data_IF_183130995211
#
_entry.id   IF_183130995211
#
_cell.length_a   1.000
_cell.length_b   1.000
_cell.length_c   1.000
_cell.angle_alpha   90.00
_cell.angle_beta   90.00
_cell.angle_gamma   90.00
#
_symmetry.space_group_name_H-M   'P 1'
#
loop_
_entity.id
_entity.type
_entity.pdbx_description
1 polymer ?
#
# COMPACT_ATOMS: atom_id res chain seq x y z
N UNK A 1 2.93 4.52 0.79
CA UNK A 1 2.48 3.73 0.07
C UNK A 1 1.56 4.37 -1.22
N UNK A 2 0.64 4.41 -0.88
CA UNK A 2 -0.56 5.28 -1.67
C UNK A 2 0.30 6.81 -2.35
N UNK A 3 0.63 7.07 -1.72
CA UNK A 3 1.01 8.84 -2.20
C UNK A 3 2.15 8.18 -3.26
N UNK A 4 2.59 7.41 -3.02
CA UNK A 4 4.04 7.34 -4.27
C UNK A 4 3.73 6.63 -5.70
N UNK A 5 2.47 5.81 -5.31
CA UNK A 5 2.00 5.62 -6.58
C UNK A 5 1.58 6.49 -7.76
N UNK A 6 0.89 7.34 -6.80
CA UNK A 6 0.61 8.20 -7.93
C UNK A 6 1.66 9.04 -8.54
N UNK A 7 2.09 9.45 -7.47
CA UNK A 7 3.28 10.67 -7.85
C UNK A 7 4.69 9.84 -9.03
N UNK A 8 5.07 8.33 -8.49
CA UNK A 8 6.19 7.72 -9.66
C UNK A 8 4.71 8.02 -10.78
N UNK A 9 4.16 7.46 -11.00
CA UNK A 9 3.22 6.78 -12.38
C UNK A 9 2.76 8.50 -12.93
N UNK A 10 2.22 9.32 -12.38
CA UNK A 10 2.25 11.03 -13.38
C UNK A 10 3.29 11.18 -13.14
N UNK A 11 4.53 11.23 -12.69
CA UNK A 11 5.85 11.90 -13.23
C UNK A 11 6.38 11.59 -14.38
N UNK A 12 6.23 9.89 -14.06
CA UNK A 12 6.75 8.97 -15.19
C UNK A 12 5.92 9.58 -16.73
N UNK A 13 4.77 9.64 -16.55
CA UNK A 13 3.82 10.26 -17.88
C UNK A 13 4.12 11.68 -18.49
N UNK A 14 4.28 12.50 -17.68
CA UNK A 14 4.41 13.88 -17.55
C UNK A 14 5.88 13.97 -18.50
N UNK A 15 6.83 13.32 -17.70
CA UNK A 15 8.49 13.24 -19.03
C UNK A 15 8.17 12.46 -19.95
N UNK A 16 7.44 11.29 -20.20
CA UNK A 16 7.35 10.75 -21.69
C UNK A 16 6.62 11.45 -22.53
N UNK A 17 5.53 12.65 -22.07
CA UNK A 17 4.79 13.54 -22.84
C UNK A 17 5.35 14.70 -23.71
N UNK A 18 6.85 14.85 -22.82
CA UNK A 18 7.42 16.16 -22.85
C UNK A 18 6.66 17.73 -23.00
N UNK A 19 7.18 18.36 -23.86
CA UNK A 19 6.76 19.67 -23.48
C UNK A 19 5.30 20.04 -24.18
N UNK A 20 4.32 18.97 -24.68
CA UNK A 20 3.22 18.93 -24.83
C UNK A 20 2.33 18.79 -23.84
N UNK A 21 2.64 18.61 -22.72
CA UNK A 21 2.17 17.85 -21.61
C UNK A 21 0.85 18.68 -21.40
N UNK A 22 -0.69 17.95 -22.04
CA UNK A 22 -2.00 18.39 -21.39
C UNK A 22 -2.56 17.67 -20.47
N UNK A 23 -3.51 18.00 -19.87
CA UNK A 23 -4.04 17.25 -18.39
C UNK A 23 -4.87 16.40 -19.62
N UNK A 24 -5.13 16.74 -20.66
CA UNK A 24 -6.18 14.90 -21.67
C UNK A 24 -5.27 14.57 -22.11
N UNK A 25 -3.94 14.90 -22.44
CA UNK A 25 -2.95 13.98 -23.00
C UNK A 25 -2.41 12.77 -21.58
N UNK A 26 -2.57 13.63 -20.73
CA UNK A 26 -2.14 12.71 -19.26
C UNK A 26 -3.46 11.84 -18.76
N UNK A 27 -4.63 12.60 -19.00
CA UNK A 27 -5.97 11.40 -18.98
C UNK A 27 -6.04 9.85 -19.62
N UNK A 28 -5.12 10.32 -21.23
CA UNK A 28 -5.37 9.50 -22.43
C UNK A 28 -3.85 8.31 -21.54
N UNK A 29 -3.07 9.00 -21.18
CA UNK A 29 -1.53 7.90 -20.89
C UNK A 29 -2.38 7.01 -19.78
N UNK A 30 -3.09 7.71 -18.64
CA UNK A 30 -3.46 7.28 -17.40
C UNK A 30 -4.30 5.73 -17.90
N UNK A 31 -5.26 5.74 -18.92
CA UNK A 31 -5.58 5.11 -19.42
C UNK A 31 -5.11 3.88 -20.52
N UNK A 32 -3.87 3.89 -20.90
CA UNK A 32 -2.43 3.08 -20.96
C UNK A 32 -2.19 2.26 -20.03
N UNK A 33 -2.06 3.25 -19.33
CA UNK A 33 -1.63 2.63 -17.55
C UNK A 33 -2.45 1.62 -16.75
N UNK A 34 -4.16 1.98 -17.04
CA UNK A 34 -4.64 1.29 -16.83
C UNK A 34 -4.77 -0.25 -17.29
N UNK A 35 -4.97 0.06 -18.50
CA UNK A 35 -4.89 -1.63 -19.47
C UNK A 35 -3.49 -2.00 -19.30
N UNK A 36 -2.08 -1.55 -19.07
CA UNK A 36 -1.20 -2.15 -18.59
C UNK A 36 -1.71 -2.72 -16.85
N UNK A 37 -1.83 -2.06 -15.93
CA UNK A 37 -2.20 -2.70 -14.95
C UNK A 37 -3.14 -3.48 -15.14
N UNK A 38 -4.42 -3.97 -16.08
CA UNK A 38 -5.08 -5.50 -16.07
C UNK A 38 -4.32 -6.49 -16.63
N UNK A 39 -3.47 -5.96 -17.39
CA UNK A 39 -2.97 -7.32 -18.20
C UNK A 39 -1.80 -7.54 -16.85
N UNK A 40 -1.08 -6.42 -16.04
CA UNK A 40 -0.85 -6.95 -15.18
C UNK A 40 -1.17 -8.03 -14.26
N UNK A 41 -2.40 -7.78 -13.69
CA UNK A 41 -3.12 -8.22 -12.27
C UNK A 41 -3.21 -10.02 -13.58
N UNK A 42 -3.66 -9.74 -14.60
CA UNK A 42 -4.09 -10.99 -15.13
C UNK A 42 -3.16 -12.15 -15.03
N UNK A 43 -1.98 -11.60 -15.54
CA UNK A 43 -0.58 -12.68 -15.70
C UNK A 43 -0.66 -12.89 -14.33
N UNK A 44 -0.52 -12.04 -13.19
CA UNK A 44 -0.12 -12.44 -11.81
C UNK A 44 -1.56 -13.25 -10.89
N UNK A 45 -2.44 -13.40 -11.41
CA UNK A 45 -3.66 -13.57 -10.95
C UNK A 45 -4.06 -13.22 -9.59
N UNK A 46 -4.17 -11.71 -10.04
CA UNK A 46 -4.53 -10.85 -8.86
C UNK A 46 -6.13 -10.04 -8.95
N UNK A 47 -6.63 -9.68 -8.34
CA UNK A 47 -8.08 -9.30 -8.16
C UNK A 47 -7.72 -7.31 -8.67
N UNK A 48 -8.02 -7.23 -10.08
CA UNK A 48 -7.76 -5.79 -10.30
C UNK A 48 -8.78 -5.33 -10.25
N UNK A 49 -8.53 -3.97 -9.67
CA UNK A 49 -9.87 -2.56 -9.06
C UNK A 49 -10.52 -2.38 -10.53
N UNK A 50 -11.89 -2.49 -9.63
CA UNK A 50 -12.95 -1.84 -10.81
C UNK A 50 -13.20 -0.70 -11.55
N UNK A 51 -12.21 0.87 -10.76
CA UNK A 51 -12.02 2.05 -10.88
C UNK A 51 -10.94 2.02 -11.97
N UNK A 52 -11.51 2.63 -13.38
CA UNK A 52 -10.56 3.19 -14.64
C UNK A 52 -9.34 4.26 -13.78
N UNK A 53 -8.34 4.25 -14.33
CA UNK A 53 -7.68 5.44 -13.92
C UNK A 53 -7.79 6.70 -14.60
N UNK A 54 -7.57 7.94 -13.94
CA UNK A 54 -7.99 9.15 -14.60
C UNK A 54 -7.59 10.30 -13.78
N UNK A 55 -7.28 11.48 -14.21
CA UNK A 55 -6.81 12.75 -13.36
C UNK A 55 -7.51 13.33 -12.05
N UNK A 56 -8.92 12.33 -11.97
CA UNK A 56 -9.60 12.47 -10.72
C UNK A 56 -8.70 11.70 -9.51
N UNK A 57 -8.33 10.41 -10.07
CA UNK A 57 -8.82 9.26 -9.50
C UNK A 57 -7.12 9.13 -8.47
N UNK A 58 -6.00 10.05 -9.36
CA UNK A 58 -5.10 10.10 -9.10
C UNK A 58 -4.36 11.59 -8.58
N UNK A 59 -5.70 12.12 -8.15
CA UNK A 59 -5.38 14.01 -7.62
C UNK A 59 -5.03 14.68 -8.49
N UNK A 60 -4.79 14.61 -10.30
CA UNK A 60 -3.99 15.48 -11.20
C UNK A 60 -5.30 16.24 -12.15
N UNK A 61 -6.07 16.99 -11.43
CA UNK A 61 -7.19 17.75 -12.09
C UNK A 61 -6.79 19.24 -12.77
N UNK A 62 -5.39 18.97 -11.80
CA UNK A 62 -4.85 20.85 -12.22
C UNK A 62 -3.19 20.40 -12.13
N UNK A 63 -2.69 21.19 -12.67
CA UNK A 63 -1.20 20.83 -12.28
C UNK A 63 -0.47 21.07 -10.72
N UNK A 64 -1.27 22.05 -10.63
CA UNK A 64 -0.74 22.82 -8.92
C UNK A 64 -1.56 21.27 -7.77
N UNK A 65 -1.98 20.47 -8.19
CA UNK A 65 -2.90 19.56 -7.39
C UNK A 65 -1.62 18.41 -6.90
N UNK A 66 -1.32 17.79 -5.92
CA UNK A 66 -0.21 16.64 -5.45
C UNK A 66 -0.87 15.29 -5.99
N UNK A 67 0.13 14.64 -6.63
CA UNK A 67 -0.67 13.36 -7.21
C UNK A 67 -1.31 12.52 -6.03
N UNK A 68 -2.16 11.84 -5.15
CA UNK A 68 -2.35 11.15 -4.53
C UNK A 68 -3.74 10.21 -5.53
N UNK A 69 -3.63 8.65 -5.04
CA UNK A 69 -4.76 8.15 -5.05
C UNK A 69 -6.06 8.50 -4.22
N UNK A 70 -6.80 8.24 -4.86
CA UNK A 70 -8.06 8.55 -4.51
C UNK A 70 -8.65 7.43 -3.56
N UNK A 71 -9.28 7.87 -2.44
CA UNK A 71 -9.58 6.85 -1.40
C UNK A 71 -10.80 5.77 -1.66
N UNK A 72 -10.96 5.56 -3.15
CA UNK A 72 -11.83 4.20 -3.23
C UNK A 72 -10.76 3.33 -3.81
N UNK A 73 -9.37 3.24 -3.52
CA UNK A 73 -8.88 2.35 -3.65
C UNK A 73 -8.34 2.07 -2.26
N UNK A 74 -8.96 0.54 -2.13
CA UNK A 74 -9.14 -0.20 -0.85
C UNK A 74 -7.72 -0.67 -0.66
N UNK A 75 -6.97 -0.89 0.72
CA UNK A 75 -6.23 -1.31 1.03
C UNK A 75 -4.72 -2.07 -0.17
N UNK A 76 -5.78 -3.31 -0.04
CA UNK A 76 -5.75 -4.56 -0.88
C UNK A 76 -5.79 -4.07 -2.07
N UNK A 77 -6.05 -3.26 -2.83
CA UNK A 77 -6.08 -2.92 -4.20
C UNK A 77 -4.62 -2.51 -4.05
N UNK A 78 -4.02 -1.47 -3.02
CA UNK A 78 -3.32 -0.43 -3.15
C UNK A 78 -1.92 -1.25 -3.18
N UNK A 79 -2.10 -2.49 -1.96
CA UNK A 79 -1.07 -3.73 -2.18
C UNK A 79 -0.53 -4.18 -3.47
N UNK A 80 -1.34 -4.37 -4.80
CA UNK A 80 -1.19 -4.76 -5.69
C UNK A 80 -0.94 -4.12 -6.60
N UNK A 81 -1.00 -2.55 -6.36
CA UNK A 81 -0.75 -1.24 -7.48
C UNK A 81 1.10 -1.07 -6.68
N UNK A 82 1.60 -1.73 -5.71
CA UNK A 82 2.69 -1.12 -5.22
C UNK A 82 3.29 -2.16 -6.34
N UNK A 83 3.42 -3.65 -6.32
CA UNK A 83 3.92 -4.20 -7.53
C UNK A 83 3.84 -3.68 -8.81
N UNK A 84 2.61 -3.92 -9.19
CA UNK A 84 2.57 -3.37 -10.28
C UNK A 84 3.10 -2.29 -10.84
N UNK A 85 3.50 -0.73 -10.08
CA UNK A 85 4.18 0.09 -10.31
C UNK A 85 5.74 -0.13 -10.64
N UNK A 86 6.47 -0.96 -9.76
CA UNK A 86 7.47 -1.39 -10.25
C UNK A 86 7.71 -2.37 -11.73
N UNK A 87 6.40 -2.87 -12.02
CA UNK A 87 6.20 -3.58 -13.66
C UNK A 87 6.30 -3.14 -14.31
N UNK A 88 5.65 -1.59 -14.09
CA UNK A 88 4.55 -0.48 -14.96
C UNK A 88 6.06 0.67 -15.18
N UNK A 89 6.74 0.75 -14.39
CA UNK A 89 8.21 1.68 -14.40
C UNK A 89 9.61 1.18 -15.00
N UNK A 90 9.56 -0.38 -15.12
CA UNK A 90 10.30 -1.01 -15.32
C UNK A 90 10.26 -1.35 -17.13
N UNK A 91 9.25 -0.64 -17.48
CA UNK A 91 9.13 -0.66 -18.92
C UNK A 91 9.41 0.70 -19.40
N UNK A 92 10.12 1.71 -18.89
CA UNK A 92 10.74 2.93 -19.13
C UNK A 92 12.22 2.86 -18.56
N UNK A 93 13.53 3.02 -19.40
CA UNK A 93 14.75 2.71 -18.61
C UNK A 93 16.05 3.14 -19.93
N UNK A 94 14.92 4.67 -20.60
CA UNK A 94 15.79 5.46 -21.19
C UNK A 94 16.59 6.57 -20.53
N UNK A 95 16.17 6.60 -19.60
CA UNK A 95 16.81 8.02 -19.19
C UNK A 95 16.82 7.66 -17.95
N UNK A 96 18.30 8.39 -17.25
CA UNK A 96 18.98 8.14 -15.56
C UNK A 96 17.73 7.94 -14.94
N UNK A 97 16.52 9.29 -14.61
CA UNK A 97 15.35 9.67 -14.23
C UNK A 97 14.71 8.64 -13.98
N UNK A 98 14.29 7.61 -15.66
CA UNK A 98 13.58 6.23 -15.38
C UNK A 98 14.24 5.26 -14.64
N UNK A 99 15.43 5.04 -14.36
CA UNK A 99 16.24 4.68 -13.74
C UNK A 99 15.64 4.86 -12.71
N UNK A 100 16.10 5.83 -11.87
CA UNK A 100 15.89 6.40 -10.36
C UNK A 100 14.21 6.02 -9.83
N UNK A 101 13.06 6.09 -10.95
CA UNK A 101 11.96 6.24 -10.45
C UNK A 101 11.53 4.41 -10.55
N UNK A 102 12.02 3.87 -11.70
CA UNK A 102 12.41 2.21 -11.37
C UNK A 102 13.10 1.64 -10.12
N UNK A 103 14.29 1.88 -10.13
CA UNK A 103 14.87 2.01 -8.47
C UNK A 103 13.72 1.96 -7.05
N UNK A 104 13.26 3.42 -7.65
CA UNK A 104 12.62 3.87 -6.24
C UNK A 104 11.01 2.89 -6.24
N UNK A 105 10.46 2.15 -7.19
CA UNK A 105 9.21 1.45 -7.15
C UNK A 105 9.84 -0.20 -7.23
N UNK A 106 10.92 -0.54 -7.20
CA UNK A 106 11.44 -1.65 -6.96
C UNK A 106 11.63 -2.16 -5.46
N UNK A 107 11.94 -0.99 -4.98
CA UNK A 107 12.50 -0.88 -3.42
C UNK A 107 11.14 -1.20 -2.67
N UNK A 108 10.40 -0.62 -3.17
CA UNK A 108 9.01 -0.18 -2.39
C UNK A 108 8.27 -1.96 -2.65
N UNK A 109 8.51 -2.48 -4.07
CA UNK A 109 7.58 -3.29 -3.92
C UNK A 109 8.57 -4.74 -3.37
N UNK A 110 10.12 -4.73 -3.54
CA UNK A 110 10.68 -5.28 -2.72
C UNK A 110 10.09 -5.66 -1.30
N UNK A 111 10.16 -4.53 -0.64
CA UNK A 111 10.09 -4.42 1.03
C UNK A 111 8.47 -5.25 1.29
N UNK A 112 7.40 -4.83 0.15
CA UNK A 112 6.02 -5.20 0.43
C UNK A 112 6.20 -6.92 0.53
N UNK A 113 7.40 -7.71 -0.86
CA UNK A 113 7.55 -9.01 -1.18
C UNK A 113 8.04 -10.09 0.20
N UNK A 114 8.77 -8.90 0.70
CA UNK A 114 9.27 -9.90 1.98
C UNK A 114 8.31 -9.65 3.32
N UNK A 115 7.73 -8.77 3.36
CA UNK A 115 6.72 -8.80 4.11
C UNK A 115 5.64 -9.93 3.90
N UNK A 116 5.35 -10.06 2.84
CA UNK A 116 4.33 -10.96 1.90
C UNK A 116 4.91 -12.52 2.24
N UNK A 117 6.34 -12.91 2.11
CA UNK A 117 6.70 -13.92 1.76
C UNK A 117 6.95 -14.79 3.62
N UNK A 118 7.84 -13.98 4.37
CA UNK A 118 8.07 -13.99 5.37
C UNK A 118 6.87 -14.26 6.60
N UNK A 119 7.10 -15.05 7.31
CA UNK A 119 6.29 -15.36 9.11
C UNK A 119 6.59 -13.85 10.07
N UNK A 120 5.70 -14.23 10.77
CA UNK A 120 5.46 -13.26 11.75
C UNK A 120 6.97 -12.55 12.27
N UNK A 121 7.71 -13.42 12.45
CA UNK A 121 9.27 -13.10 12.69
C UNK A 121 10.11 -12.96 11.73
N UNK A 122 11.06 -12.14 11.01
CA UNK A 122 12.23 -12.06 9.75
C UNK A 122 13.13 -12.73 10.47
N UNK A 123 14.09 -13.61 9.33
CA UNK A 123 15.26 -14.38 9.66
C UNK A 123 15.98 -13.45 9.24
N UNK A 124 17.39 -12.93 9.86
CA UNK A 124 18.49 -12.09 9.78
C UNK A 124 18.71 -11.57 8.14
N UNK A 125 18.60 -12.62 7.26
CA UNK A 125 18.89 -12.00 6.02
C UNK A 125 17.73 -11.05 5.44
N UNK A 126 16.04 -11.75 6.06
CA UNK A 126 14.95 -11.00 5.43
C UNK A 126 14.97 -9.54 6.20
N UNK A 127 15.24 -9.64 7.37
CA UNK A 127 15.11 -8.16 8.09
C UNK A 127 16.18 -7.22 7.55
N UNK A 128 17.40 -7.87 7.43
CA UNK A 128 18.52 -6.70 6.79
C UNK A 128 17.83 -6.44 5.34
N UNK A 129 17.16 -6.84 4.76
CA UNK A 129 16.95 -6.22 3.25
C UNK A 129 15.65 -5.69 2.95
N UNK A 130 14.66 -5.87 4.27
CA UNK A 130 13.49 -5.56 4.52
C UNK A 130 14.17 -3.57 5.01
N UNK A 131 14.82 -3.59 5.51
CA UNK A 131 15.46 -2.41 6.58
C UNK A 131 15.81 -1.66 5.42
N UNK A 132 16.66 -2.51 4.23
CA UNK A 132 17.78 -1.41 3.58
C UNK A 132 16.76 -1.27 2.10
N UNK A 133 15.74 -1.58 1.73
CA UNK A 133 14.62 -1.89 1.04
C UNK A 133 13.58 -0.11 1.39
N UNK A 134 13.53 -0.18 2.61
CA UNK A 134 12.63 0.77 3.19
C UNK A 134 13.46 1.66 3.26
N UNK A 135 14.71 2.14 3.52
CA UNK A 135 15.81 2.96 3.65
C UNK A 135 16.33 3.76 2.18
N UNK A 136 16.39 2.50 1.12
CA UNK A 136 16.65 2.99 0.07
C UNK A 136 15.15 3.84 -1.02
N UNK A 137 14.12 3.23 -0.87
CA UNK A 137 12.97 3.94 -1.12
C UNK A 137 12.92 5.33 -0.66
N UNK A 138 12.77 5.55 0.69
CA UNK A 138 13.32 6.74 1.03
C UNK A 138 14.02 7.97 0.68
N UNK A 139 15.44 7.47 0.42
CA UNK A 139 16.42 8.27 -0.18
C UNK A 139 15.61 8.85 -1.42
N UNK A 140 15.53 7.39 -2.21
CA UNK A 140 15.09 7.59 -4.28
C UNK A 140 14.23 8.64 -3.94
N UNK A 141 12.70 8.54 -3.04
CA UNK A 141 11.78 9.64 -3.14
C UNK A 141 12.10 10.76 -2.80
N UNK A 142 12.61 10.69 -2.08
CA UNK A 142 13.48 11.87 -1.54
C UNK A 142 14.21 13.17 -3.04
N UNK A 143 14.62 11.88 -3.56
CA UNK A 143 15.79 12.69 -4.26
C UNK A 143 14.98 13.27 -5.05
N UNK A 144 14.10 12.42 -5.79
CA UNK A 144 13.02 12.79 -6.74
C UNK A 144 12.33 13.67 -6.49
N UNK A 145 11.95 14.00 -5.38
CA UNK A 145 11.25 15.25 -4.82
C UNK A 145 12.17 16.39 -4.92
N UNK A 146 12.91 16.33 -4.36
CA UNK A 146 13.81 17.57 -4.95
C UNK A 146 14.34 17.85 -6.03
N UNK A 147 14.58 16.60 -7.23
CA UNK A 147 14.78 17.07 -8.65
C UNK A 147 13.24 17.16 -8.76
N UNK A 148 12.21 17.32 -8.67
CA UNK A 148 11.11 17.64 -8.98
C UNK A 148 10.58 19.22 -9.05
N UNK A 149 11.10 19.62 -7.35
CA UNK A 149 10.97 20.54 -7.04
C UNK A 149 12.08 21.52 -7.70
N UNK A 150 13.27 21.52 -7.94
CA UNK A 150 14.16 22.21 -8.62
C UNK A 150 13.59 22.57 -10.40
N UNK A 151 12.84 21.61 -10.55
CA UNK A 151 12.35 21.30 -12.01
C UNK A 151 10.59 22.39 -12.50
N UNK A 152 10.42 22.91 -10.90
CA UNK A 152 9.16 23.11 -10.69
C UNK A 152 7.88 21.98 -10.86
N UNK A 153 8.07 21.31 -10.58
CA UNK A 153 6.95 20.16 -10.77
C UNK A 153 6.53 19.69 -9.29
N UNK A 154 5.07 20.19 -9.53
CA UNK A 154 4.36 19.73 -7.60
C UNK A 154 3.74 18.24 -8.54
N UNK A 155 4.82 17.33 -8.20
CA UNK A 155 4.71 15.69 -8.27
C UNK A 155 4.79 15.26 -7.19
N UNK A 156 5.67 15.10 -6.16
CA UNK A 156 6.18 14.53 -4.96
C UNK A 156 5.61 15.14 -4.11
N UNK A 157 4.69 14.20 -3.05
CA UNK A 157 4.14 14.92 -2.15
C UNK A 157 4.85 14.41 -1.13
N UNK A 158 5.79 14.89 0.03
CA UNK A 158 6.12 14.30 1.37
C UNK A 158 5.58 14.37 2.76
N UNK A 159 5.30 13.71 3.12
CA UNK A 159 4.35 14.05 4.55
C UNK A 159 4.91 13.03 5.54
N UNK A 160 3.93 13.13 6.51
CA UNK A 160 5.14 12.51 7.84
C UNK A 160 4.87 11.37 7.99
N UNK A 161 3.81 10.71 7.59
CA UNK A 161 3.95 8.93 6.90
C UNK A 161 5.12 8.36 6.57
N UNK A 162 5.82 9.72 5.52
CA UNK A 162 7.13 8.93 5.13
C UNK A 162 8.31 8.61 6.62
N UNK A 163 8.26 9.74 7.31
CA UNK A 163 8.85 9.40 8.57
C UNK A 163 8.48 8.26 9.59
N UNK A 164 7.29 7.98 9.44
CA UNK A 164 6.58 6.89 10.48
C UNK A 164 7.33 5.74 9.26
N UNK A 165 7.43 5.36 7.96
CA UNK A 165 8.17 4.78 7.25
C UNK A 165 9.35 4.24 7.93
N UNK A 166 10.17 5.64 7.89
CA UNK A 166 11.66 5.17 8.59
C UNK A 166 11.50 5.03 10.05
N UNK A 167 10.49 5.29 10.98
CA UNK A 167 10.65 4.39 12.10
C UNK A 167 10.43 2.83 12.11
N UNK A 168 9.56 2.52 11.32
CA UNK A 168 9.49 0.93 11.16
C UNK A 168 10.45 0.26 10.52
N UNK A 169 11.83 0.95 9.58
CA UNK A 169 13.11 0.29 9.74
C UNK A 169 13.55 0.50 10.78
N UNK A 170 13.91 1.26 11.80
CA UNK A 170 14.32 1.13 12.85
C UNK A 170 13.34 0.13 14.10
N UNK A 171 12.26 -0.07 13.59
CA UNK A 171 11.55 -1.05 14.84
C UNK A 171 11.61 -2.54 13.83
N UNK A 172 11.76 -2.50 12.54
CA UNK A 172 12.18 -3.70 11.94
C UNK A 172 13.74 -4.33 12.29
N UNK A 173 14.71 -3.53 12.40
CA UNK A 173 16.34 -3.86 12.67
C UNK A 173 16.46 -3.92 14.52
N UNK A 174 15.13 -3.80 14.96
CA UNK A 174 15.64 -3.97 16.68
C UNK A 174 14.59 -5.03 17.13
N UNK A 175 13.48 -5.70 16.58
CA UNK A 175 12.67 -6.42 17.08
C UNK A 175 12.87 -7.39 15.85
N UNK A 176 13.15 -7.02 14.52
CA UNK A 176 12.65 -8.59 14.20
C UNK A 176 11.34 -8.58 13.61
N UNK A 177 10.19 -7.92 14.10
CA UNK A 177 9.05 -8.28 13.76
C UNK A 177 8.85 -8.05 12.81
N UNK A 178 7.47 -9.12 11.68
CA UNK A 178 7.10 -8.39 10.49
C UNK A 178 5.49 -7.53 10.67
N UNK A 179 5.99 -6.54 10.18
CA UNK A 179 4.75 -5.27 10.56
C UNK A 179 3.14 -5.74 9.62
N UNK A 180 3.78 -6.81 8.61
CA UNK A 180 2.46 -6.72 8.60
C UNK A 180 1.40 -7.39 9.21
N UNK A 181 1.96 -7.97 10.56
CA UNK A 181 0.95 -8.46 11.00
C UNK A 181 1.02 -7.76 12.62
N UNK A 182 1.04 -6.82 12.32
CA UNK A 182 0.86 -5.32 13.42
C UNK A 182 -0.06 -3.83 12.91
N UNK A 183 0.66 -4.11 11.93
CA UNK A 183 -0.13 -2.56 11.22
C UNK A 183 -1.49 -3.18 10.69
N UNK A 184 -2.43 -2.45 11.18
CA UNK A 184 -3.92 -1.81 10.51
C UNK A 184 -4.65 -2.95 10.16
N UNK A 185 -4.68 -4.13 9.46
CA UNK A 185 -5.38 -4.54 8.72
C UNK A 185 -6.31 -5.59 9.42
N UNK A 186 -5.89 -6.01 11.03
CA UNK A 186 -6.61 -6.41 12.35
C UNK A 186 -7.84 -5.16 12.33
N UNK A 187 -7.26 -4.00 12.28
CA UNK A 187 -8.20 -2.60 12.69
C UNK A 187 -9.33 -2.53 11.70
N UNK A 188 -8.74 -2.78 10.25
CA UNK A 188 -9.78 -2.89 9.55
C UNK A 188 -10.68 -4.05 9.60
N UNK A 189 -9.94 -5.16 9.61
CA UNK A 189 -11.28 -6.34 9.66
C UNK A 189 -11.85 -6.10 10.72
N UNK A 190 -11.41 -5.44 11.87
CA UNK A 190 -12.71 -4.65 13.62
C UNK A 190 -13.79 -4.20 12.78
N UNK A 191 -13.14 -2.65 11.82
CA UNK A 191 -13.97 -2.04 11.87
C UNK A 191 -15.50 -2.76 10.98
N UNK A 192 -14.64 -3.80 9.90
CA UNK A 192 -15.70 -4.21 9.76
C UNK A 192 -16.81 -4.85 9.98
N UNK A 193 -16.83 -6.00 10.72
CA UNK A 193 -17.12 -6.48 11.47
C UNK A 193 -18.40 -5.33 12.93
N UNK A 194 -17.36 -4.43 13.10
CA UNK A 194 -18.38 -3.34 13.77
C UNK A 194 -19.26 -3.00 13.29
N UNK A 195 -19.07 -2.10 11.47
CA UNK A 195 -19.94 -1.71 10.83
C UNK A 195 -21.36 -2.69 10.42
N UNK A 196 -20.62 -4.12 10.14
CA UNK A 196 -21.86 -5.24 9.73
C UNK A 196 -22.82 -5.01 10.71
N UNK A 197 -22.33 -4.99 12.27
CA UNK A 197 -23.75 -5.06 13.33
C UNK A 197 -23.74 -3.84 13.64
N UNK A 198 -23.24 -2.48 13.14
CA UNK A 198 -24.38 -1.50 13.12
C UNK A 198 -24.88 -1.47 12.05
N UNK A 199 -24.83 -1.88 10.73
CA UNK A 199 -25.69 -2.00 9.43
C UNK A 199 -27.52 -2.69 10.13
N UNK A 200 -26.84 -3.77 11.00
CA UNK A 200 -28.02 -4.59 11.54
C UNK A 200 -28.69 -4.12 12.57
N UNK A 201 -28.54 -2.77 12.57
CA UNK A 201 -29.15 -2.26 14.35
C UNK A 201 -29.99 -0.78 13.97
N UNK A 202 -31.13 -0.73 14.48
CA UNK A 202 -31.87 0.30 14.30
C UNK A 202 -31.24 1.78 14.66
N UNK A 203 -31.34 2.79 13.55
CA UNK A 203 -30.93 4.01 14.28
C UNK A 203 -30.51 4.78 15.39
N UNK A 204 -32.14 4.90 15.92
CA UNK A 204 -31.96 5.09 17.02
C UNK A 204 -31.43 4.92 18.56
N UNK A 205 -31.01 3.30 18.25
CA UNK A 205 -30.33 2.23 19.09
C UNK A 205 -28.98 1.43 19.07
N UNK A 206 -28.62 2.13 17.80
CA UNK A 206 -27.71 1.61 17.02
C UNK A 206 -26.25 1.72 18.15
N UNK A 207 -25.91 3.24 18.60
CA UNK A 207 -24.76 2.79 19.66
C UNK A 207 -24.78 1.84 20.61
N UNK A 208 -26.22 1.95 21.33
CA UNK A 208 -26.34 0.55 22.67
C UNK A 208 -25.83 -0.73 21.76
N UNK A 209 -26.77 -0.72 21.16
CA UNK A 209 -26.44 -2.37 20.57
C UNK A 209 -25.78 -2.69 19.82
N UNK A 210 -24.60 -2.16 18.87
CA UNK A 210 -23.54 -2.18 18.67
C UNK A 210 -22.23 -2.48 19.50
N UNK A 211 -22.51 -1.54 21.12
CA UNK A 211 -21.46 -1.90 22.06
C UNK A 211 -22.24 -3.59 23.04
N UNK A 212 -23.71 -3.97 23.24
CA UNK A 212 -23.52 -5.01 23.74
C UNK A 212 -23.58 -6.03 23.02
N UNK A 213 -23.37 -6.07 21.21
CA UNK A 213 -23.40 -7.25 19.98
C UNK A 213 -21.59 -7.17 20.21
N UNK A 214 -21.27 -6.22 20.25
CA UNK A 214 -19.49 -6.21 20.37
C UNK A 214 -19.39 -6.65 21.44
N UNK A 215 -19.45 -6.60 22.66
CA UNK A 215 -19.40 -7.18 23.88
C UNK A 215 -19.47 -8.46 24.02
N UNK A 216 -20.51 -9.11 23.35
CA UNK A 216 -20.83 -10.46 23.26
C UNK A 216 -19.86 -11.72 22.21
N UNK A 217 -19.43 -10.47 21.38
CA UNK A 217 -18.66 -11.46 20.18
C UNK A 217 -17.33 -11.21 20.97
N UNK A 218 -16.97 -10.18 21.66
CA UNK A 218 -15.37 -10.24 22.28
C UNK A 218 -15.33 -11.39 23.51
N UNK A 219 -16.43 -11.29 24.44
CA UNK A 219 -16.64 -12.53 25.20
C UNK A 219 -16.78 -14.11 24.81
N UNK A 220 -16.98 -14.61 23.52
CA UNK A 220 -17.13 -15.73 23.16
C UNK A 220 -15.65 -15.81 22.47
N UNK A 221 -14.87 -15.03 22.15
CA UNK A 221 -13.60 -14.65 21.35
C UNK A 221 -12.74 -15.58 22.71
N UNK A 222 -12.60 -14.47 23.82
CA UNK A 222 -12.23 -14.99 24.93
C UNK A 222 -12.13 -16.34 25.90
N UNK A 223 -13.69 -16.60 25.33
CA UNK A 223 -14.33 -17.82 25.82
C UNK A 223 -13.26 -19.13 25.10
N UNK A 224 -13.19 -18.92 23.53
CA UNK A 224 -12.45 -19.23 22.24
C UNK A 224 -10.55 -19.98 22.74
N UNK A 225 -10.44 -18.59 23.12
CA UNK A 225 -8.73 -18.32 23.69
C UNK A 225 -8.60 -19.33 24.81
N UNK A 226 -9.24 -18.92 25.33
CA UNK A 226 -8.97 -20.20 27.29
C UNK A 226 -9.11 -21.14 26.86
N UNK A 227 -10.16 -22.17 25.58
CA UNK A 227 -9.83 -23.57 25.24
C UNK A 227 -8.21 -23.62 24.34
N UNK A 228 -8.69 -22.68 23.88
CA UNK A 228 -6.81 -23.26 23.16
C UNK A 228 -5.76 -23.88 23.25
N UNK A 229 -5.52 -23.49 24.93
CA UNK A 229 -4.60 -24.86 25.43
C UNK A 229 -5.13 -25.83 26.00
N UNK A 230 -6.31 -25.88 25.69
CA UNK A 230 -6.87 -27.73 26.12
C UNK A 230 -7.05 -28.59 24.87
N UNK A 231 -7.23 -27.61 23.80
CA UNK A 231 -7.16 -28.68 21.82
C UNK A 231 -5.39 -29.14 21.97
N UNK A 232 -4.21 -28.07 22.60
CA UNK A 232 -3.37 -28.11 21.52
C UNK A 232 -2.72 -29.67 22.37
N UNK A 233 -3.24 -30.14 23.77
CA UNK A 233 -2.87 -30.98 24.72
C UNK A 233 -3.07 -32.29 24.41
N UNK A 234 -4.53 -32.31 23.44
CA UNK A 234 -5.52 -33.26 23.26
C UNK A 234 -4.59 -34.45 22.29
N UNK A 235 -3.86 -33.30 21.07
CA UNK A 235 -3.55 -34.22 20.06
C UNK A 235 -1.75 -34.72 20.00
N UNK A 236 -0.94 -34.66 21.87
CA UNK A 236 0.12 -35.39 21.46
C UNK A 236 -0.02 -36.34 22.30
N UNK A 237 -0.98 -37.10 23.04
CA UNK A 237 -1.56 -37.99 23.76
C UNK A 237 -2.06 -39.69 23.00
N UNK A 238 -1.89 -39.40 22.07
CA UNK A 238 -2.13 -40.42 20.68
C UNK A 238 -0.99 -40.97 20.14
N UNK A 239 -0.43 -41.65 20.26
CA UNK A 239 0.48 -42.34 19.77
C UNK A 239 1.12 -43.23 20.80
#
# INVERSE_FOLDING_TARGET
>A
MVIAIASLVIDTIEEHLGHGKTLPGIADELSKAFEHYKKFCKRNKMPACSFRFSLAKFNRKQYTNLPVLASCYKANVVKGMVYWVADYLNTFKDSQLDKQRACCGYALARFQSICDRSPEWFSDEARREASTQIRNFLQLYQSLAAQAQSAKKNNYHLVPKFHNFDHLSSYIDETGRNPRFDHLYTDEGLMGCVAKIASATHALTMSRRVLERYRAHLDVVHSLVALWPLRATRSARGK
#
